data_IF_112796993427
#
_entry.id   IF_112796993427
#
_cell.length_a   1.000
_cell.length_b   1.000
_cell.length_c   1.000
_cell.angle_alpha   90.00
_cell.angle_beta   90.00
_cell.angle_gamma   90.00
#
_symmetry.space_group_name_H-M   'P 1'
#
loop_
_entity.id
_entity.type
_entity.pdbx_description
1 polymer ?
#
# COMPACT_ATOMS: atom_id res chain seq x y z
N UNK A 1 -8.62 -26.50 1.21
CA UNK A 1 -7.97 -25.19 1.94
C UNK A 1 -7.53 -24.28 0.98
N UNK A 2 -8.59 -23.40 0.60
CA UNK A 2 -8.46 -22.48 -0.34
C UNK A 2 -7.49 -21.45 0.07
N UNK A 3 -6.37 -21.28 -0.49
CA UNK A 3 -5.33 -20.11 -0.12
C UNK A 3 -5.70 -19.10 -0.76
N UNK A 4 -6.54 -18.22 -0.27
CA UNK A 4 -7.25 -16.53 -0.91
C UNK A 4 -5.67 -16.30 -1.16
N UNK A 5 -5.17 -16.44 -2.08
CA UNK A 5 -3.47 -15.40 -2.69
C UNK A 5 -3.89 -13.30 -2.54
N UNK A 6 -5.26 -13.37 -2.30
CA UNK A 6 -5.50 -11.83 -2.26
C UNK A 6 -5.06 -10.89 -1.58
N UNK A 7 -4.34 -11.30 -0.17
CA UNK A 7 -3.61 -10.49 0.35
C UNK A 7 -1.89 -11.31 0.95
N UNK A 8 -1.05 -9.99 0.30
CA UNK A 8 -0.11 -10.70 0.47
C UNK A 8 0.53 -9.90 1.59
N UNK A 9 1.01 -10.57 2.71
CA UNK A 9 1.97 -9.82 3.74
C UNK A 9 3.33 -9.29 3.12
N UNK A 10 3.37 -7.68 3.45
CA UNK A 10 4.85 -6.84 3.31
C UNK A 10 5.60 -6.97 4.80
N UNK A 11 6.81 -6.94 4.22
CA UNK A 11 8.06 -6.96 4.87
C UNK A 11 8.52 -5.25 4.84
N UNK A 12 9.41 -4.96 5.88
CA UNK A 12 9.47 -3.57 5.65
C UNK A 12 11.21 -3.99 5.17
N UNK A 13 11.64 -2.65 4.11
CA UNK A 13 13.32 -2.60 3.87
C UNK A 13 13.58 -1.52 4.81
N UNK A 14 14.79 -1.78 5.59
CA UNK A 14 14.47 -0.27 6.00
C UNK A 14 16.93 -0.23 5.96
N UNK A 15 16.99 0.19 5.13
CA UNK A 15 18.88 0.54 4.48
C UNK A 15 19.75 0.59 5.83
N UNK A 16 18.74 1.67 7.09
CA UNK A 16 19.64 1.74 8.19
C UNK A 16 19.84 0.64 9.26
N UNK A 17 19.41 -0.85 8.57
CA UNK A 17 19.41 -2.05 9.50
C UNK A 17 20.37 -2.79 8.84
N UNK A 18 21.16 -2.46 7.23
CA UNK A 18 21.54 -3.51 6.86
C UNK A 18 23.44 -2.02 6.84
N UNK A 19 23.87 -2.83 7.07
CA UNK A 19 25.49 -2.07 7.65
C UNK A 19 25.77 -1.93 5.66
N UNK A 20 26.58 -0.77 5.41
CA UNK A 20 26.63 0.18 4.26
C UNK A 20 27.41 -1.36 3.55
N UNK A 21 26.66 -1.76 2.57
CA UNK A 21 27.98 -2.43 1.50
C UNK A 21 27.60 -1.59 -0.15
N UNK A 22 28.19 -0.76 -0.24
CA UNK A 22 28.05 -0.18 -1.79
C UNK A 22 27.73 -0.80 -2.84
N UNK A 23 27.19 -0.88 -3.25
CA UNK A 23 26.61 -1.50 -4.78
C UNK A 23 25.58 -1.12 -5.57
N UNK A 24 25.00 -0.38 -6.19
CA UNK A 24 23.59 0.11 -6.97
C UNK A 24 22.93 1.03 -6.62
N UNK A 25 22.08 2.04 -7.59
CA UNK A 25 21.55 3.02 -7.46
C UNK A 25 20.23 3.00 -6.58
N UNK A 26 19.55 3.64 -5.72
CA UNK A 26 18.53 3.75 -5.34
C UNK A 26 18.52 2.67 -3.47
N UNK A 27 19.04 3.50 -2.67
CA UNK A 27 18.96 3.01 -1.30
C UNK A 27 17.53 3.64 -0.64
N UNK A 28 16.53 3.27 -0.99
CA UNK A 28 14.92 3.36 -0.65
C UNK A 28 14.36 2.80 0.07
N UNK A 29 14.61 3.43 1.66
CA UNK A 29 13.55 2.51 2.22
C UNK A 29 11.92 1.89 2.08
N UNK A 30 11.29 1.40 2.29
CA UNK A 30 9.86 0.60 1.77
C UNK A 30 9.63 -0.86 2.35
N UNK A 31 8.63 -1.31 1.32
CA UNK A 31 8.04 -2.77 1.78
C UNK A 31 8.24 -3.77 0.75
N UNK A 32 8.67 -4.73 0.84
CA UNK A 32 8.52 -5.78 -0.13
C UNK A 32 7.15 -6.43 0.00
N UNK A 33 6.01 -7.03 -1.06
CA UNK A 33 5.06 -7.21 -0.67
C UNK A 33 5.24 -8.21 -2.08
N UNK A 34 5.66 -9.43 -1.77
CA UNK A 34 5.87 -10.51 -2.38
C UNK A 34 6.68 -10.42 -3.77
N UNK A 35 6.47 -9.83 -4.78
CA UNK A 35 7.70 -9.84 -5.95
C UNK A 35 7.44 -8.37 -6.36
N UNK A 36 6.39 -7.18 -5.60
CA UNK A 36 6.89 -6.39 -5.65
C UNK A 36 7.29 -5.44 -4.78
N UNK A 37 7.81 -4.11 -4.77
CA UNK A 37 8.69 -3.50 -3.85
C UNK A 37 7.81 -1.95 -3.78
N UNK A 38 7.56 -1.38 -2.51
CA UNK A 38 6.89 -0.19 -2.42
C UNK A 38 7.68 0.75 -1.71
N UNK A 39 8.79 1.71 -2.45
CA UNK A 39 8.62 2.61 -1.58
C UNK A 39 7.84 3.71 -0.62
N UNK A 40 9.38 4.14 0.18
CA UNK A 40 8.27 4.95 1.58
C UNK A 40 7.82 6.30 0.67
N UNK A 41 8.36 6.88 -0.11
CA UNK A 41 7.53 7.34 -1.43
C UNK A 41 6.45 7.23 -1.93
N UNK A 42 6.07 6.10 -2.43
CA UNK A 42 4.83 5.59 -2.83
C UNK A 42 3.99 5.28 -1.56
N UNK A 43 4.19 4.72 -0.44
CA UNK A 43 3.59 4.55 0.39
C UNK A 43 2.85 6.43 1.05
N UNK A 44 3.70 7.14 1.40
CA UNK A 44 3.46 8.58 1.15
C UNK A 44 2.17 9.63 0.31
N UNK A 45 2.57 9.27 -0.77
CA UNK A 45 1.65 9.86 -1.68
C UNK A 45 0.49 8.99 -2.07
N UNK A 46 0.60 7.38 -1.61
CA UNK A 46 -0.80 6.77 -1.69
C UNK A 46 -1.82 7.26 -0.26
N UNK A 47 -0.99 7.72 0.65
CA UNK A 47 -1.65 8.05 1.81
C UNK A 47 -2.35 8.96 1.79
N UNK A 48 -1.81 10.25 1.06
CA UNK A 48 -1.94 11.63 0.35
C UNK A 48 -3.15 11.47 -0.19
N UNK A 49 -3.25 10.29 -1.24
CA UNK A 49 -4.46 10.52 -1.94
C UNK A 49 -5.53 9.75 -1.35
N UNK A 50 -5.65 8.66 -0.57
CA UNK A 50 -6.17 8.14 0.67
C UNK A 50 -7.02 9.31 1.67
N UNK A 51 -6.27 9.98 2.26
CA UNK A 51 -6.65 10.91 3.10
C UNK A 51 -7.50 12.11 2.19
N UNK A 52 -7.39 12.27 0.93
CA UNK A 52 -8.09 13.23 0.23
C UNK A 52 -9.74 12.96 -0.43
N UNK A 53 -9.37 11.24 -0.99
CA UNK A 53 -10.48 10.67 -0.70
C UNK A 53 -11.49 10.22 -0.05
N UNK A 54 -10.92 10.40 1.23
CA UNK A 54 -11.87 10.31 2.63
C UNK A 54 -12.64 11.48 2.43
N UNK A 55 -11.80 12.80 2.44
CA UNK A 55 -12.72 14.44 2.23
C UNK A 55 -13.92 14.25 1.49
N UNK A 56 -13.78 13.66 -0.16
CA UNK A 56 -14.19 13.25 -1.21
C UNK A 56 -15.51 12.30 -1.19
N UNK A 57 -15.59 11.64 -0.36
CA UNK A 57 -16.76 10.66 -0.66
C UNK A 57 -15.97 9.61 -1.75
N UNK A 58 -14.73 9.15 -2.20
CA UNK A 58 -14.96 8.71 -3.05
C UNK A 58 -14.76 7.74 -3.30
N UNK A 59 -14.60 6.19 -4.30
CA UNK A 59 -14.14 5.49 -4.48
C UNK A 59 -12.84 4.74 -3.84
N UNK A 60 -12.92 3.24 -3.81
CA UNK A 60 -11.53 2.99 -2.92
C UNK A 60 -11.35 2.83 -1.85
N UNK A 61 -12.17 3.33 -0.89
CA UNK A 61 -12.10 3.11 0.44
C UNK A 61 -13.13 2.55 0.94
N UNK A 62 -12.00 0.99 1.58
CA UNK A 62 -12.84 -0.32 1.62
C UNK A 62 -12.70 -0.55 3.23
N UNK A 63 -13.74 -0.63 4.11
CA UNK A 63 -13.37 -1.22 5.90
C UNK A 63 -12.06 -2.04 5.72
N UNK A 64 -11.48 -1.88 7.00
CA UNK A 64 -10.55 -2.88 6.94
C UNK A 64 -10.94 -4.12 7.65
N UNK A 65 -10.92 -5.34 7.13
CA UNK A 65 -11.47 -6.55 7.74
C UNK A 65 -10.31 -7.43 7.66
N UNK A 66 -9.65 -7.42 9.37
CA UNK A 66 -8.60 -8.43 9.57
C UNK A 66 -8.57 -8.51 11.23
N UNK A 67 -7.48 -9.24 11.51
CA UNK A 67 -6.95 -9.18 12.44
C UNK A 67 -5.83 -8.62 13.59
N UNK A 68 -5.11 -7.35 12.77
CA UNK A 68 -4.61 -6.64 13.18
C UNK A 68 -5.47 -5.27 14.21
N UNK A 69 -6.67 -4.79 13.58
CA UNK A 69 -7.24 -3.50 14.40
C UNK A 69 -8.65 -4.05 14.60
N UNK A 70 -9.49 -3.44 15.65
CA UNK A 70 -10.47 -4.49 16.20
C UNK A 70 -11.55 -3.67 14.98
N UNK A 71 -12.60 -4.39 14.87
CA UNK A 71 -13.80 -4.77 13.82
C UNK A 71 -14.39 -3.50 13.76
N UNK A 72 -14.50 -2.20 15.08
CA UNK A 72 -15.05 -1.34 15.06
C UNK A 72 -14.41 -0.03 15.30
N UNK A 73 -12.91 -0.09 15.26
CA UNK A 73 -12.25 0.65 14.85
C UNK A 73 -12.32 1.87 13.97
N UNK A 74 -12.85 1.54 13.38
CA UNK A 74 -13.27 2.61 12.20
C UNK A 74 -12.31 2.80 10.73
N UNK A 75 -10.69 1.76 10.83
CA UNK A 75 -9.70 1.79 10.20
C UNK A 75 -10.30 1.53 8.81
N UNK A 76 -10.08 2.07 7.85
CA UNK A 76 -10.14 1.64 5.89
C UNK A 76 -8.31 1.67 5.20
N UNK A 77 -8.83 0.81 4.56
CA UNK A 77 -8.18 0.24 3.89
C UNK A 77 -8.18 1.10 2.18
N UNK A 78 -7.44 1.38 1.85
CA UNK A 78 -7.00 2.25 0.37
C UNK A 78 -6.07 1.75 -0.58
N UNK A 79 -6.16 1.62 -1.60
CA UNK A 79 -4.95 0.60 -2.76
C UNK A 79 -3.81 1.49 -3.15
N UNK A 80 -2.92 1.17 -3.22
CA UNK A 80 -1.39 1.56 -3.36
C UNK A 80 -1.02 1.25 -4.41
N UNK A 81 -1.59 0.80 -5.65
CA UNK A 81 -1.25 0.51 -6.37
C UNK A 81 -2.97 0.11 -7.14
N UNK A 82 -3.86 1.11 -7.41
CA UNK A 82 -4.83 0.17 -8.02
C UNK A 82 -4.48 0.49 -9.80
N UNK A 83 -5.27 -0.80 -10.36
CA UNK A 83 -4.89 -0.63 -11.67
C UNK A 83 -5.96 0.56 -11.84
N UNK A 84 -4.88 0.89 -13.45
CA UNK A 84 -5.64 2.39 -13.62
C UNK A 84 -6.81 2.52 -13.37
N UNK A 85 -7.22 3.43 -13.13
CA UNK A 85 -8.42 4.19 -13.67
C UNK A 85 -8.60 4.26 -14.83
N UNK A 86 -8.54 3.53 -15.59
CA UNK A 86 -9.00 3.44 -16.88
C UNK A 86 -10.36 2.83 -17.30
N UNK A 87 -10.66 3.89 -18.26
CA UNK A 87 -11.97 3.98 -18.72
C UNK A 87 -12.84 4.62 -17.14
N UNK A 88 -13.22 5.72 -16.94
CA UNK A 88 -14.00 6.94 -16.83
C UNK A 88 -13.59 7.60 -18.32
N UNK A 89 -13.99 7.45 -19.23
CA UNK A 89 -14.10 8.77 -20.36
C UNK A 89 -14.82 7.65 -21.91
N UNK A 90 -15.71 7.59 -21.65
CA UNK A 90 -16.08 6.84 -22.49
C UNK A 90 -18.08 7.17 -22.60
N UNK A 91 -17.77 8.83 -22.59
CA UNK A 91 -19.17 8.85 -23.36
C UNK A 91 -19.23 10.29 -24.25
#
# INVERSE_FOLDING_TARGET
>A
MTTNNDYTKCIRKDDSLMGSSHSEPENSNGYQCGNKFFADKIIRQSLAHAKKSVQTNSIGLYPYVGLIYPQNSGHLMYPIEGEKIGYLSGM
#
